data_IF_330099386358
#
_entry.id   IF_330099386358
#
_cell.length_a   1.000
_cell.length_b   1.000
_cell.length_c   1.000
_cell.angle_alpha   90.00
_cell.angle_beta   90.00
_cell.angle_gamma   90.00
#
_symmetry.space_group_name_H-M   'P 1'
#
loop_
_entity.id
_entity.type
_entity.pdbx_description
1 polymer ?
#
# COMPACT_ATOMS: atom_id res chain seq x y z
N UNK A 1 -34.24 -39.32 52.36
CA UNK A 1 -35.40 -39.82 52.49
C UNK A 1 -36.55 -38.24 52.47
N UNK A 2 -36.52 -38.03 50.98
CA UNK A 2 -38.12 -37.77 50.50
C UNK A 2 -38.56 -36.48 51.19
N UNK A 3 -39.38 -35.52 50.27
CA UNK A 3 -39.83 -35.60 48.60
C UNK A 3 -39.71 -34.06 47.83
N UNK A 4 -39.79 -34.03 46.46
CA UNK A 4 -39.80 -33.36 45.73
C UNK A 4 -41.07 -32.38 45.86
N UNK A 5 -41.39 -30.83 45.16
CA UNK A 5 -42.27 -30.77 44.57
C UNK A 5 -41.70 -29.65 43.70
N UNK A 6 -42.47 -29.93 42.36
CA UNK A 6 -42.26 -29.10 41.20
C UNK A 6 -43.71 -28.05 41.14
N UNK A 7 -43.50 -27.43 39.93
CA UNK A 7 -45.07 -26.40 39.22
C UNK A 7 -44.61 -25.08 39.14
N UNK A 8 -44.90 -24.14 38.98
CA UNK A 8 -45.20 -24.32 37.44
C UNK A 8 -45.31 -22.64 36.66
N UNK A 9 -45.17 -22.80 35.34
CA UNK A 9 -44.61 -21.46 34.25
C UNK A 9 -46.26 -20.37 34.46
N UNK A 10 -46.53 -19.62 33.70
CA UNK A 10 -45.78 -18.64 32.44
C UNK A 10 -45.65 -17.16 32.92
N UNK A 11 -45.13 -16.64 31.07
CA UNK A 11 -45.59 -15.21 31.13
C UNK A 11 -44.81 -14.94 29.75
N UNK A 12 -45.71 -14.94 29.16
CA UNK A 12 -45.36 -14.12 27.16
C UNK A 12 -45.59 -12.80 27.16
N UNK A 13 -44.58 -12.87 26.44
CA UNK A 13 -44.58 -11.60 25.00
C UNK A 13 -45.66 -10.42 24.94
N UNK A 14 -44.54 -9.34 25.14
CA UNK A 14 -44.89 -8.38 23.72
C UNK A 14 -43.56 -7.51 22.94
N UNK A 15 -43.99 -7.43 21.61
CA UNK A 15 -42.58 -7.41 20.85
C UNK A 15 -42.09 -6.21 20.45
N UNK A 16 -40.77 -5.60 20.15
CA UNK A 16 -40.04 -4.99 18.97
C UNK A 16 -40.50 -3.99 18.33
N UNK A 17 -40.04 -3.03 17.79
CA UNK A 17 -38.53 -3.21 17.48
C UNK A 17 -37.93 -1.74 17.13
N UNK A 18 -36.70 -1.79 16.66
CA UNK A 18 -36.21 -0.62 15.98
C UNK A 18 -35.03 0.20 16.93
N UNK A 19 -33.50 -0.79 17.01
CA UNK A 19 -32.35 0.19 17.10
C UNK A 19 -31.23 -0.77 15.93
N UNK A 20 -31.15 -0.39 15.22
CA UNK A 20 -30.31 -1.20 14.23
C UNK A 20 -28.58 -1.05 14.81
N UNK A 21 -28.12 -2.11 15.33
CA UNK A 21 -26.72 -1.63 15.00
C UNK A 21 -26.03 -1.40 13.53
N UNK A 22 -25.67 -0.71 12.93
CA UNK A 22 -24.75 -0.50 12.52
C UNK A 22 -23.87 -1.87 11.92
N UNK A 23 -24.06 -2.54 10.70
CA UNK A 23 -23.37 -3.20 10.02
C UNK A 23 -21.39 -2.89 10.49
N UNK A 24 -20.97 -3.16 11.14
CA UNK A 24 -19.39 -3.06 10.83
C UNK A 24 -19.27 -3.74 9.76
N UNK A 25 -19.10 -3.11 8.89
CA UNK A 25 -18.44 -4.04 7.38
C UNK A 25 -16.91 -3.92 7.85
N UNK A 26 -16.32 -4.90 8.72
CA UNK A 26 -15.10 -4.86 8.75
C UNK A 26 -14.94 -6.60 8.13
N UNK A 27 -15.76 -7.11 7.14
CA UNK A 27 -15.39 -8.34 6.90
C UNK A 27 -14.00 -8.28 6.08
N UNK A 28 -13.29 -9.61 6.27
CA UNK A 28 -11.66 -9.24 5.74
C UNK A 28 -12.50 -9.67 3.84
N UNK A 29 -11.76 -8.73 3.26
CA UNK A 29 -11.99 -8.83 1.92
C UNK A 29 -10.70 -9.58 1.64
N UNK A 30 -10.19 -10.95 1.26
CA UNK A 30 -9.09 -10.83 1.06
C UNK A 30 -9.29 -12.28 -0.26
N UNK A 31 -8.69 -12.13 -1.56
CA UNK A 31 -9.06 -12.52 -2.81
C UNK A 31 -7.68 -13.29 -2.92
N UNK A 32 -7.41 -14.68 -1.77
CA UNK A 32 -6.91 -15.46 -2.01
C UNK A 32 -7.07 -15.98 -3.56
N UNK A 33 -7.24 -15.91 -4.52
CA UNK A 33 -6.77 -16.59 -5.50
C UNK A 33 -6.49 -17.79 -5.86
N UNK A 34 -6.58 -19.01 -5.15
CA UNK A 34 -6.70 -20.21 -5.17
C UNK A 34 -7.45 -20.70 -5.90
N UNK A 35 -7.55 -20.82 -6.88
CA UNK A 35 -8.40 -22.23 -7.88
C UNK A 35 -7.99 -22.12 -9.49
N UNK A 36 -6.99 -22.91 -10.09
CA UNK A 36 -7.20 -23.97 -10.53
C UNK A 36 -6.39 -24.94 -10.87
N UNK A 37 -6.36 -26.05 -9.79
CA UNK A 37 -5.25 -27.08 -9.74
C UNK A 37 -4.33 -26.71 -11.09
N UNK A 38 -2.91 -27.16 -10.67
CA UNK A 38 -1.93 -27.60 -11.89
C UNK A 38 -1.35 -28.53 -10.96
N UNK A 39 -1.46 -29.57 -11.33
CA UNK A 39 -0.69 -30.57 -10.61
C UNK A 39 0.52 -30.45 -10.65
N UNK A 40 1.52 -30.75 -9.83
CA UNK A 40 2.79 -31.55 -10.18
C UNK A 40 3.41 -31.07 -11.42
N UNK A 41 4.36 -30.55 -11.73
CA UNK A 41 5.19 -30.41 -12.72
C UNK A 41 6.19 -29.53 -12.81
N UNK A 42 7.53 -29.70 -12.11
CA UNK A 42 8.35 -29.76 -13.44
C UNK A 42 8.98 -28.31 -13.73
N UNK A 43 10.28 -28.29 -13.17
CA UNK A 43 11.17 -26.86 -13.65
C UNK A 43 10.61 -26.61 -14.70
N UNK A 44 9.85 -25.39 -15.11
CA UNK A 44 9.88 -24.66 -16.51
C UNK A 44 9.57 -23.50 -16.83
N UNK A 45 9.98 -23.04 -17.39
CA UNK A 45 9.60 -21.58 -18.47
C UNK A 45 9.49 -20.89 -17.20
N UNK A 46 10.53 -19.69 -16.33
CA UNK A 46 10.60 -18.72 -15.32
C UNK A 46 8.64 -18.10 -15.77
N UNK A 47 8.06 -18.60 -14.62
CA UNK A 47 6.39 -17.83 -14.08
C UNK A 47 6.36 -16.41 -14.88
N UNK A 48 5.99 -15.58 -16.20
CA UNK A 48 5.80 -14.53 -16.56
C UNK A 48 4.43 -14.33 -15.56
N UNK A 49 4.10 -13.22 -15.11
CA UNK A 49 2.62 -12.64 -14.44
C UNK A 49 2.51 -11.13 -15.06
N UNK A 50 1.25 -10.98 -16.15
CA UNK A 50 1.55 -9.61 -16.86
C UNK A 50 1.16 -8.94 -15.74
N UNK A 51 0.94 -7.68 -15.51
CA UNK A 51 0.72 -6.16 -14.72
C UNK A 51 -1.09 -6.00 -15.11
N UNK A 52 -1.61 -6.61 -16.30
CA UNK A 52 -2.89 -6.47 -16.58
C UNK A 52 -3.50 -7.17 -15.53
N UNK A 53 -2.90 -8.64 -15.13
CA UNK A 53 -3.94 -8.83 -13.91
C UNK A 53 -4.26 -8.62 -12.94
N UNK A 54 -3.46 -6.95 -12.32
CA UNK A 54 -3.41 -6.40 -11.34
C UNK A 54 -4.95 -5.77 -11.12
N UNK A 55 -4.89 -4.95 -12.46
CA UNK A 55 -6.24 -4.15 -12.76
C UNK A 55 -7.64 -5.19 -13.16
N UNK A 56 -7.61 -6.26 -13.61
CA UNK A 56 -8.40 -6.85 -13.73
C UNK A 56 -9.19 -7.75 -12.70
N UNK A 57 -8.58 -7.76 -10.80
CA UNK A 57 -8.84 -8.20 -10.15
C UNK A 57 -10.10 -7.27 -9.55
N UNK A 58 -10.96 -8.29 -10.69
CA UNK A 58 -12.71 -7.25 -9.74
C UNK A 58 -13.11 -6.96 -8.24
N UNK A 59 -13.04 -8.07 -7.29
CA UNK A 59 -12.67 -7.78 -6.07
C UNK A 59 -12.05 -6.73 -5.24
N UNK A 60 -10.94 -6.12 -5.57
CA UNK A 60 -10.27 -5.15 -5.25
C UNK A 60 -10.74 -4.06 -6.24
N UNK A 61 -11.01 -4.00 -7.39
CA UNK A 61 -11.99 -2.85 -8.23
C UNK A 61 -12.82 -2.57 -7.28
N UNK A 62 -13.44 -3.55 -6.71
CA UNK A 62 -15.00 -2.88 -6.08
C UNK A 62 -14.96 -2.34 -4.94
N UNK A 63 -13.75 -2.91 -3.89
CA UNK A 63 -13.08 -2.69 -3.15
C UNK A 63 -12.93 -1.15 -3.00
N UNK A 64 -11.84 -0.90 -3.74
CA UNK A 64 -11.51 0.75 -3.82
C UNK A 64 -12.45 1.35 -4.68
N UNK A 65 -13.58 1.14 -5.27
CA UNK A 65 -14.78 1.72 -6.00
C UNK A 65 -15.62 2.47 -4.86
N UNK A 66 -15.94 1.25 -3.57
CA UNK A 66 -16.41 1.65 -2.23
C UNK A 66 -15.56 2.73 -1.56
N UNK A 67 -14.27 2.18 -1.30
CA UNK A 67 -13.74 3.08 -0.44
C UNK A 67 -13.63 4.70 -0.83
N UNK A 68 -13.53 5.05 -2.58
CA UNK A 68 -13.88 6.14 -3.26
C UNK A 68 -15.29 6.97 -2.56
N UNK A 69 -16.00 5.92 -3.04
CA UNK A 69 -17.37 6.56 -3.02
C UNK A 69 -17.73 6.84 -1.06
N UNK A 70 -16.56 6.35 -0.39
CA UNK A 70 -17.24 6.71 1.21
C UNK A 70 -16.03 7.77 1.46
N UNK A 71 -15.24 8.51 0.21
CA UNK A 71 -14.28 9.50 0.72
C UNK A 71 -13.39 8.48 1.33
N UNK A 72 -13.07 7.43 1.79
CA UNK A 72 -11.70 6.83 2.30
C UNK A 72 -10.35 7.33 1.69
N UNK A 73 -9.21 7.26 2.13
CA UNK A 73 -8.17 7.99 1.55
C UNK A 73 -6.81 6.88 2.65
N UNK A 74 -5.31 6.91 1.90
CA UNK A 74 -4.46 6.45 2.32
C UNK A 74 -3.73 7.16 3.33
N UNK A 75 -3.48 7.20 4.23
CA UNK A 75 -2.40 8.35 5.35
C UNK A 75 -0.97 7.41 5.52
N UNK A 76 -0.79 6.33 5.11
CA UNK A 76 0.85 6.03 5.14
C UNK A 76 1.07 4.88 4.31
N UNK A 77 2.06 4.85 3.24
CA UNK A 77 2.45 3.34 2.32
C UNK A 77 3.81 3.03 2.87
N UNK A 78 3.79 1.62 3.31
CA UNK A 78 5.09 0.93 3.63
C UNK A 78 5.55 -0.01 2.91
N UNK A 79 6.80 -0.10 2.68
CA UNK A 79 7.70 -0.89 1.56
C UNK A 79 8.15 -1.93 2.44
N UNK A 80 8.00 -3.11 2.52
CA UNK A 80 8.10 -4.53 3.30
C UNK A 80 8.98 -5.34 2.32
N UNK A 81 9.90 -6.03 2.65
CA UNK A 81 10.82 -6.84 2.37
C UNK A 81 11.54 -7.81 2.65
N UNK A 82 12.17 -9.14 2.52
CA UNK A 82 12.54 -10.41 3.47
C UNK A 82 14.27 -9.68 3.88
N UNK A 83 14.83 -8.83 3.38
CA UNK A 83 15.65 -8.15 3.50
C UNK A 83 16.11 -6.88 2.79
N UNK A 84 17.18 -5.80 3.45
CA UNK A 84 17.70 -4.73 2.74
C UNK A 84 19.15 -4.57 3.27
N UNK A 85 19.86 -4.58 2.02
CA UNK A 85 21.15 -4.29 2.47
C UNK A 85 21.89 -2.77 1.87
N UNK A 86 23.09 -2.28 2.83
CA UNK A 86 23.22 -0.85 2.33
C UNK A 86 24.72 -1.06 2.59
N UNK A 87 24.84 -0.38 1.16
CA UNK A 87 26.47 -0.10 1.03
C UNK A 87 26.76 1.29 1.70
N UNK A 88 28.24 1.89 2.44
CA UNK A 88 28.03 3.09 2.56
C UNK A 88 29.00 3.31 1.80
N UNK A 89 29.49 4.83 0.79
CA UNK A 89 30.96 4.95 0.16
C UNK A 89 30.66 6.21 0.45
N UNK A 90 32.25 6.98 0.43
CA UNK A 90 32.33 8.08 0.83
C UNK A 90 33.40 8.24 -0.41
N UNK A 91 33.07 9.20 -0.79
CA UNK A 91 33.61 10.17 -2.12
C UNK A 91 34.04 11.26 -1.75
N UNK A 92 35.70 11.24 -2.29
CA UNK A 92 36.90 12.29 -1.23
C UNK A 92 36.83 13.13 -2.46
N UNK A 93 36.22 13.33 -3.84
CA UNK A 93 36.39 14.31 -4.48
C UNK A 93 35.15 15.12 -4.29
N UNK A 94 33.95 14.83 -3.94
CA UNK A 94 33.05 15.81 -3.71
C UNK A 94 32.38 15.69 -2.06
N UNK A 95 33.62 15.07 -1.02
CA UNK A 95 33.27 15.66 0.06
C UNK A 95 32.06 14.75 1.04
N UNK A 96 31.75 13.81 0.12
CA UNK A 96 29.98 13.45 0.43
C UNK A 96 30.03 11.87 0.75
N UNK A 97 29.35 11.70 1.89
CA UNK A 97 28.76 9.90 1.77
C UNK A 97 27.55 9.86 1.50
N UNK A 98 27.64 8.54 0.26
CA UNK A 98 26.49 8.15 -0.10
C UNK A 98 26.36 6.97 0.63
N UNK A 99 24.93 6.70 0.44
CA UNK A 99 24.56 5.39 0.65
C UNK A 99 23.75 4.72 -0.33
N UNK A 100 24.03 3.28 -0.76
CA UNK A 100 23.67 2.42 -1.84
C UNK A 100 22.25 1.64 -1.06
N UNK A 101 21.26 1.77 -0.92
CA UNK A 101 20.18 0.63 -0.35
C UNK A 101 19.75 -0.23 -1.57
N UNK A 102 19.80 -1.75 -1.68
CA UNK A 102 19.13 -2.73 -2.24
C UNK A 102 18.32 -3.74 -1.17
N UNK A 103 17.18 -4.12 -1.83
CA UNK A 103 16.05 -4.39 -0.85
C UNK A 103 15.83 -5.48 -1.94
N UNK A 104 16.03 -6.81 -1.13
CA UNK A 104 16.18 -8.20 -1.31
C UNK A 104 14.82 -9.18 -1.05
N UNK A 105 15.02 -10.07 -2.20
CA UNK A 105 13.96 -11.12 -1.92
C UNK A 105 12.32 -11.00 -2.08
N UNK A 106 11.58 -11.04 -1.39
CA UNK A 106 10.29 -11.26 -1.48
C UNK A 106 9.67 -10.15 -1.04
N UNK A 107 8.82 -9.09 -1.97
CA UNK A 107 8.31 -7.83 -1.46
C UNK A 107 6.72 -7.62 -0.94
N UNK A 108 6.13 -6.45 -0.46
CA UNK A 108 5.28 -6.45 -0.19
C UNK A 108 4.61 -4.59 0.44
N UNK A 109 3.89 -4.30 -0.41
CA UNK A 109 3.15 -2.59 -0.44
C UNK A 109 2.26 -2.86 0.52
N UNK A 110 2.37 -2.19 1.66
CA UNK A 110 1.15 -1.52 2.46
C UNK A 110 0.54 -0.64 2.27
N UNK A 111 -0.46 -0.20 2.89
CA UNK A 111 -1.30 1.13 2.43
C UNK A 111 -2.30 1.49 3.84
N UNK A 112 -2.31 2.29 4.64
CA UNK A 112 -2.63 2.34 5.92
C UNK A 112 -4.37 3.24 5.76
N UNK A 113 -5.32 2.40 5.64
CA UNK A 113 -6.34 3.36 5.06
C UNK A 113 -7.17 4.17 6.44
N UNK A 114 -8.23 5.34 6.24
CA UNK A 114 -8.66 5.82 7.44
C UNK A 114 -9.99 5.25 8.04
N UNK A 115 -10.17 4.15 6.84
CA UNK A 115 -11.66 3.80 7.59
C UNK A 115 -10.95 2.22 8.71
N UNK A 116 -10.13 2.23 8.85
CA UNK A 116 -9.25 1.46 9.92
C UNK A 116 -8.83 -0.19 8.93
N UNK A 117 -7.83 -0.07 9.53
CA UNK A 117 -6.97 -1.41 8.49
C UNK A 117 -5.98 -0.98 8.07
N UNK A 118 -5.20 -1.79 6.94
CA UNK A 118 -4.31 -1.96 5.71
C UNK A 118 -4.60 -2.64 4.93
N UNK A 119 -4.30 -2.20 3.89
CA UNK A 119 -4.41 -3.20 2.37
C UNK A 119 -3.11 -3.51 2.15
N UNK A 120 -2.62 -4.70 2.28
CA UNK A 120 -1.20 -5.36 1.68
C UNK A 120 -1.65 -5.79 0.05
N UNK A 121 -0.53 -5.17 -0.51
CA UNK A 121 -0.47 -5.85 -2.04
C UNK A 121 0.70 -6.33 -2.70
N UNK A 122 0.89 -7.84 -3.20
CA UNK A 122 1.91 -8.77 -3.22
C UNK A 122 2.03 -9.28 -4.78
N UNK A 123 3.23 -9.55 -5.22
CA UNK A 123 2.99 -10.48 -6.17
C UNK A 123 4.13 -10.92 -6.05
N UNK A 124 4.13 -12.25 -7.00
CA UNK A 124 5.58 -13.57 -6.56
C UNK A 124 4.70 -14.43 -7.72
N UNK A 125 5.46 -15.68 -7.82
CA UNK A 125 5.68 -16.69 -8.21
C UNK A 125 3.88 -17.26 -8.91
N UNK A 126 2.72 -17.41 -8.09
CA UNK A 126 1.44 -17.33 -7.68
C UNK A 126 0.55 -16.77 -7.69
N UNK A 127 1.03 -15.39 -8.69
CA UNK A 127 0.27 -14.05 -9.11
C UNK A 127 0.50 -13.31 -8.30
N UNK A 128 -0.69 -11.97 -8.69
CA UNK A 128 -0.84 -11.45 -7.67
C UNK A 128 -1.76 -11.84 -6.52
N UNK A 129 -1.56 -11.12 -5.47
CA UNK A 129 -2.54 -11.37 -4.07
C UNK A 129 -2.42 -10.06 -3.32
N UNK A 130 -3.79 -9.63 -2.86
CA UNK A 130 -4.49 -8.78 -2.34
C UNK A 130 -5.12 -8.80 -1.14
N UNK A 131 -4.78 -8.49 0.54
CA UNK A 131 -5.18 -8.67 1.56
C UNK A 131 -5.92 -7.03 2.37
N UNK A 132 -6.87 -7.13 2.98
CA UNK A 132 -7.66 -5.90 3.82
C UNK A 132 -7.47 -6.49 5.17
N UNK A 133 -6.55 -5.81 6.04
CA UNK A 133 -6.34 -6.65 7.63
C UNK A 133 -5.97 -6.07 8.30
N UNK A 134 -5.78 -5.82 9.48
CA UNK A 134 -6.08 -5.10 10.52
C UNK A 134 -4.44 -5.03 11.25
N UNK A 135 -3.86 -5.55 10.65
CA UNK A 135 -2.24 -5.66 11.24
C UNK A 135 -1.14 -6.07 9.95
N UNK A 136 0.03 -5.71 9.50
CA UNK A 136 0.46 -6.22 8.70
C UNK A 136 1.70 -7.33 9.12
N UNK A 137 1.62 -6.95 10.36
CA UNK A 137 3.08 -7.82 11.32
C UNK A 137 2.70 -9.20 10.76
N UNK A 138 1.74 -9.59 10.43
CA UNK A 138 2.00 -11.16 10.23
C UNK A 138 2.69 -11.84 8.39
N UNK A 139 3.44 -10.96 7.94
CA UNK A 139 4.00 -11.00 6.79
C UNK A 139 5.39 -11.36 7.06
N UNK A 140 5.58 -11.20 8.09
CA UNK A 140 7.38 -11.47 8.85
C UNK A 140 8.39 -11.03 7.74
N UNK A 141 7.87 -9.97 7.29
CA UNK A 141 9.05 -8.87 5.83
C UNK A 141 9.42 -7.43 7.30
N UNK A 142 10.42 -7.16 7.04
CA UNK A 142 10.93 -6.46 7.22
C UNK A 142 10.86 -5.11 6.51
N UNK A 143 10.60 -3.51 7.42
CA UNK A 143 10.23 -2.40 6.93
C UNK A 143 11.62 -1.89 5.92
N UNK A 144 11.05 -1.38 4.70
CA UNK A 144 12.61 -1.17 3.95
C UNK A 144 12.54 0.83 3.96
N UNK A 145 11.23 0.67 3.31
CA UNK A 145 10.64 2.58 3.84
C UNK A 145 9.68 2.50 3.99
N UNK A 146 9.06 3.75 4.47
CA UNK A 146 8.02 4.25 4.34
C UNK A 146 7.44 5.75 4.61
N UNK A 147 6.40 6.43 3.61
CA UNK A 147 5.77 7.82 3.91
C UNK A 147 4.52 8.12 4.34
N UNK A 148 4.87 8.83 5.54
CA UNK A 148 3.49 9.18 5.85
C UNK A 148 2.44 10.02 4.98
N UNK A 149 2.59 10.42 3.67
CA UNK A 149 2.22 11.14 2.69
C UNK A 149 0.65 10.62 2.37
N UNK A 150 -0.63 11.81 2.76
CA UNK A 150 -1.99 11.17 2.29
C UNK A 150 -1.92 11.36 0.65
N UNK A 151 -2.87 10.28 0.51
CA UNK A 151 -2.70 9.77 -0.97
C UNK A 151 -4.42 9.33 -1.29
N UNK A 152 -5.03 9.64 -2.49
CA UNK A 152 -6.74 9.30 -2.31
C UNK A 152 -6.39 8.05 -2.86
N UNK A 153 -7.46 7.63 -3.17
CA UNK A 153 -7.95 6.04 -4.20
C UNK A 153 -7.92 6.06 -5.06
N UNK A 154 -7.69 7.34 -5.60
CA UNK A 154 -7.84 7.36 -7.16
C UNK A 154 -6.29 7.71 -7.91
N UNK A 155 -5.82 8.10 -6.60
CA UNK A 155 -4.15 7.70 -7.28
C UNK A 155 -3.21 6.67 -6.96
N UNK A 156 -4.21 5.44 -6.00
CA UNK A 156 -3.61 3.89 -6.05
C UNK A 156 -4.04 3.52 -7.59
N UNK A 157 -5.42 3.72 -7.86
CA UNK A 157 -5.81 3.37 -9.05
C UNK A 157 -4.69 3.73 -10.05
N UNK A 158 -4.94 4.86 -10.32
CA UNK A 158 -3.38 5.08 -11.69
C UNK A 158 -2.36 4.27 -11.34
N UNK A 159 -1.69 4.59 -9.92
CA UNK A 159 -0.57 3.81 -10.25
C UNK A 159 -0.45 2.37 -10.46
N UNK A 160 -1.79 1.54 -10.14
CA UNK A 160 -1.78 1.00 -10.34
C UNK A 160 -2.46 0.21 -12.11
N UNK A 161 -2.28 0.80 -12.67
CA UNK A 161 -2.66 0.71 -14.40
C UNK A 161 -1.74 1.18 -14.75
N UNK A 162 -1.02 2.30 -14.33
CA UNK A 162 0.73 2.24 -15.12
C UNK A 162 1.17 1.25 -15.19
N UNK A 163 1.25 0.05 -14.12
CA UNK A 163 1.75 -1.50 -14.44
C UNK A 163 1.12 -2.06 -15.00
N UNK A 164 0.08 -1.49 -15.82
CA UNK A 164 -0.89 -2.80 -16.61
C UNK A 164 0.42 -3.38 -17.89
N UNK A 165 0.87 -2.66 -18.10
CA UNK A 165 2.01 -3.37 -19.56
C UNK A 165 3.00 -3.82 -18.93
N UNK A 166 3.20 -3.79 -17.84
CA UNK A 166 4.71 -4.39 -17.64
C UNK A 166 4.25 -6.05 -17.27
N UNK A 167 5.30 -6.75 -17.73
CA UNK A 167 5.13 -8.25 -17.62
C UNK A 167 6.74 -8.72 -16.14
N UNK A 168 5.81 -9.39 -15.50
CA UNK A 168 7.02 -9.44 -14.10
C UNK A 168 7.29 -10.68 -14.14
N UNK A 169 8.66 -11.17 -13.88
CA UNK A 169 9.55 -12.78 -13.98
C UNK A 169 10.54 -12.73 -13.37
N UNK A 170 10.77 -13.61 -12.39
CA UNK A 170 12.13 -13.79 -12.00
C UNK A 170 13.06 -13.79 -13.06
N UNK A 171 14.36 -13.38 -12.01
CA UNK A 171 15.29 -12.98 -12.85
C UNK A 171 15.48 -11.83 -13.70
N UNK A 172 14.65 -11.33 -13.92
CA UNK A 172 13.97 -9.71 -14.47
C UNK A 172 14.23 -8.53 -14.19
N UNK A 173 14.70 -7.43 -15.10
CA UNK A 173 14.96 -6.15 -14.37
C UNK A 173 13.40 -5.76 -13.79
N UNK A 174 12.31 -6.54 -14.26
CA UNK A 174 10.98 -6.31 -13.59
C UNK A 174 10.91 -7.69 -13.12
N UNK A 175 11.36 -7.65 -12.04
CA UNK A 175 10.85 -8.77 -10.84
C UNK A 175 9.81 -8.59 -10.14
N UNK A 176 9.31 -9.45 -9.24
CA UNK A 176 8.33 -9.56 -8.20
C UNK A 176 8.56 -8.44 -7.39
N UNK A 177 9.84 -8.04 -6.96
CA UNK A 177 10.06 -7.50 -6.29
C UNK A 177 10.09 -6.15 -6.92
N UNK A 178 9.99 -5.52 -7.81
CA UNK A 178 10.18 -4.68 -8.66
C UNK A 178 8.57 -4.03 -8.44
N UNK A 179 7.54 -4.64 -8.66
CA UNK A 179 6.06 -4.35 -8.81
C UNK A 179 6.06 -3.65 -7.52
N UNK A 180 6.23 -4.25 -6.20
CA UNK A 180 6.05 -3.18 -4.90
C UNK A 180 7.00 -1.88 -4.80
N UNK A 181 8.29 -1.56 -5.09
CA UNK A 181 9.22 -0.89 -5.56
C UNK A 181 8.86 0.15 -6.11
N UNK A 182 8.06 -0.08 -7.30
CA UNK A 182 7.53 0.91 -8.30
C UNK A 182 6.29 1.29 -7.89
N UNK A 183 5.32 1.03 -6.99
CA UNK A 183 4.06 1.36 -6.76
C UNK A 183 4.55 2.35 -5.90
N UNK A 184 5.67 2.16 -5.08
CA UNK A 184 6.04 2.43 -3.73
C UNK A 184 6.53 4.03 -4.69
N UNK A 185 7.43 4.12 -5.21
CA UNK A 185 8.14 4.98 -6.12
C UNK A 185 7.22 5.75 -6.44
N UNK A 186 6.09 5.79 -7.31
CA UNK A 186 4.93 5.92 -7.95
C UNK A 186 3.75 6.71 -6.79
N UNK A 187 3.46 6.29 -5.95
CA UNK A 187 3.09 6.67 -4.88
C UNK A 187 3.07 8.26 -3.87
N UNK A 188 4.67 7.78 -4.19
CA UNK A 188 5.82 8.78 -2.77
C UNK A 188 6.44 9.52 -3.45
N UNK A 189 6.61 9.79 -5.33
CA UNK A 189 7.86 10.62 -5.23
C UNK A 189 9.56 10.26 -4.63
N UNK A 190 9.22 8.65 -4.15
CA UNK A 190 10.54 8.56 -3.54
C UNK A 190 11.29 7.73 -4.04
N UNK A 191 12.32 7.56 -4.46
CA UNK A 191 13.25 6.48 -4.92
C UNK A 191 13.29 5.77 -3.54
N UNK A 192 13.37 4.78 -3.42
CA UNK A 192 13.53 3.25 -2.26
C UNK A 192 14.13 2.66 -2.25
N UNK A 193 15.42 2.52 -3.78
CA UNK A 193 16.34 2.14 -4.11
C UNK A 193 17.65 3.09 -4.87
N UNK A 194 18.75 2.72 -4.18
CA UNK A 194 19.67 3.75 -5.11
C UNK A 194 20.48 4.88 -4.43
N UNK A 195 21.83 5.86 -5.26
CA UNK A 195 22.01 6.18 -4.04
C UNK A 195 21.34 7.63 -3.59
N UNK A 196 21.75 7.05 -1.93
CA UNK A 196 21.20 8.79 -0.73
C UNK A 196 22.56 9.59 -0.30
N UNK A 197 22.26 10.53 -0.29
CA UNK A 197 23.60 11.16 0.43
C UNK A 197 23.26 11.10 1.79
N UNK A 198 24.12 10.67 2.54
CA UNK A 198 24.21 9.87 4.18
C UNK A 198 25.50 11.13 4.71
N UNK A 199 24.67 11.54 5.85
CA UNK A 199 25.70 12.73 6.79
C UNK A 199 25.66 11.40 8.19
N UNK A 200 27.23 11.21 7.86
CA UNK A 200 27.44 10.43 9.44
C UNK A 200 27.38 11.02 10.38
N UNK A 201 27.41 12.53 10.43
CA UNK A 201 27.17 13.07 12.18
C UNK A 201 25.46 12.94 12.17
N UNK A 202 24.86 12.97 11.33
CA UNK A 202 23.04 13.17 11.51
C UNK A 202 23.00 11.60 12.17
N UNK A 203 23.36 11.32 13.04
CA UNK A 203 22.56 9.84 13.97
C UNK A 203 21.00 10.13 14.22
N UNK A 204 20.31 9.73 12.92
CA UNK A 204 19.11 10.01 12.90
C UNK A 204 18.16 11.15 11.42
N UNK A 205 18.10 10.45 10.83
CA UNK A 205 17.74 11.31 9.48
C UNK A 205 16.54 12.10 9.73
N UNK A 206 16.52 13.33 9.84
CA UNK A 206 15.33 14.37 9.79
C UNK A 206 15.00 14.75 8.02
N UNK A 207 13.66 14.24 7.84
CA UNK A 207 12.76 14.55 7.05
C UNK A 207 13.42 15.95 6.46
N UNK A 208 13.86 16.45 5.28
CA UNK A 208 14.29 17.87 5.22
C UNK A 208 13.05 18.75 5.35
N UNK A 209 12.50 20.01 5.22
CA UNK A 209 11.97 20.62 4.58
C UNK A 209 11.27 20.57 3.51
N UNK A 210 10.32 20.95 3.20
CA UNK A 210 9.63 20.78 1.48
C UNK A 210 9.64 22.41 1.56
N UNK A 211 10.83 22.55 -0.22
CA UNK A 211 11.12 23.74 -0.52
C UNK A 211 9.92 24.45 -0.86
N UNK A 212 8.85 25.25 0.32
CA UNK A 212 8.31 26.02 -0.55
C UNK A 212 8.73 27.33 -0.97
N UNK A 213 8.24 27.94 -2.03
CA UNK A 213 8.49 29.07 -3.02
C UNK A 213 9.43 29.14 -3.88
N UNK A 214 9.30 29.26 -5.74
CA UNK A 214 8.76 30.80 -5.80
C UNK A 214 7.43 30.61 -7.07
N UNK A 215 6.45 30.79 -7.07
CA UNK A 215 5.27 31.09 -8.11
C UNK A 215 4.61 32.84 -7.53
N UNK A 216 5.54 34.00 -8.03
CA UNK A 216 4.83 35.16 -8.02
C UNK A 216 5.31 36.07 -8.35
N UNK A 217 5.55 36.64 -9.55
CA UNK A 217 6.22 38.12 -10.19
C UNK A 217 4.85 38.61 -10.78
N UNK A 218 4.20 39.52 -9.98
CA UNK A 218 3.37 40.03 -10.53
C UNK A 218 3.60 40.88 -12.07
N UNK A 219 2.65 40.89 -12.88
CA UNK A 219 2.66 41.82 -14.42
C UNK A 219 1.83 42.80 -13.74
N UNK A 220 2.16 43.80 -13.23
CA UNK A 220 0.99 45.13 -12.57
C UNK A 220 0.18 45.64 -14.20
N UNK A 221 -0.77 45.25 -14.15
CA UNK A 221 -1.72 46.07 -15.45
C UNK A 221 -2.44 47.36 -14.55
N UNK A 222 -1.68 48.52 -14.47
CA UNK A 222 -3.09 49.46 -14.28
C UNK A 222 -3.98 50.18 -15.59
N UNK A 223 -5.17 50.25 -15.34
CA UNK A 223 -5.82 51.57 -16.31
C UNK A 223 -6.70 52.25 -15.64
N UNK A 224 -6.45 53.60 -15.27
CA UNK A 224 -7.29 54.26 -15.10
C UNK A 224 -6.78 55.94 -15.32
N UNK A 225 -6.75 56.60 -16.66
CA UNK A 225 -6.54 57.90 -17.15
C UNK A 225 -8.45 58.39 -17.38
N UNK A 226 -9.28 58.87 -16.60
CA UNK A 226 -9.92 59.76 -16.41
C UNK A 226 -9.86 61.01 -16.15
N UNK A 227 -9.82 61.82 -17.60
CA UNK A 227 -9.82 63.19 -17.01
C UNK A 227 -10.59 63.80 -18.22
N UNK A 228 -11.91 64.68 -17.95
CA UNK A 228 -12.13 65.81 -17.41
C UNK A 228 -11.11 66.82 -18.15
#
# INVERSE_FOLDING_TARGET
FGSRSARDRPGQRVSLPAGRPLPAMCGAAGSVLGSRRYGAAVAGPANVVKGSRLCADAELQQLLDGWRTLGVYFANVVLLAEGKDSAKSYDIDTDTWTVNETVLGKTALVLKTTAYGFLTLRLGPQGFQWEHVDTYRRLKLKVVDSCAQRFEVDQLRAALQDQRAVEYAEDTIHDFASFAKRLFDDLTGKSCEGEKPHDPLAGKVRPGPAAVAAAGVGSNAAPAGRIG
#
